data_IF_045620518015
#
_entry.id   IF_045620518015
#
_cell.length_a   1.000
_cell.length_b   1.000
_cell.length_c   1.000
_cell.angle_alpha   90.00
_cell.angle_beta   90.00
_cell.angle_gamma   90.00
#
_symmetry.space_group_name_H-M   'P 1'
#
loop_
_entity.id
_entity.type
_entity.pdbx_description
1 polymer ?
#
# COMPACT_ATOMS: atom_id res chain seq x y z
N UNK A 1 16.64 -18.75 -7.30
CA UNK A 1 16.47 -17.50 -7.04
C UNK A 1 14.58 -17.50 -6.66
N UNK A 2 14.63 -17.51 -5.35
CA UNK A 2 13.09 -16.58 -4.82
C UNK A 2 12.28 -15.99 -5.61
N UNK A 3 11.67 -16.31 -6.28
CA UNK A 3 10.38 -15.79 -7.64
C UNK A 3 9.50 -14.79 -6.37
N UNK A 4 10.27 -13.21 -5.85
CA UNK A 4 9.26 -12.94 -4.78
C UNK A 4 8.12 -12.27 -6.48
N UNK A 5 6.87 -12.47 -5.27
CA UNK A 5 5.49 -11.43 -6.08
C UNK A 5 5.72 -10.04 -6.37
N UNK A 6 5.24 -9.60 -7.44
CA UNK A 6 5.34 -8.20 -8.19
C UNK A 6 4.55 -7.38 -6.74
N UNK A 7 5.15 -6.43 -6.16
CA UNK A 7 4.55 -5.55 -5.36
C UNK A 7 4.42 -3.95 -6.06
N UNK A 8 4.07 -3.23 -5.54
CA UNK A 8 3.46 -1.55 -5.41
C UNK A 8 3.49 -1.04 -4.74
N UNK A 9 3.66 -0.08 -4.74
CA UNK A 9 3.40 1.66 -4.10
C UNK A 9 3.03 2.78 -4.82
N UNK A 10 1.56 3.20 -4.17
CA UNK A 10 0.81 4.20 -4.97
C UNK A 10 1.23 5.52 -3.85
N UNK A 11 1.59 6.41 -4.71
CA UNK A 11 2.11 7.58 -3.47
C UNK A 11 3.76 7.69 -3.02
N UNK A 12 4.44 8.65 -4.07
CA UNK A 12 5.61 8.48 -3.64
C UNK A 12 5.95 9.90 -2.88
N UNK A 13 5.55 10.19 -1.84
CA UNK A 13 6.19 11.66 -1.51
C UNK A 13 7.20 10.67 -0.08
N UNK A 14 7.40 11.93 0.79
CA UNK A 14 8.13 11.43 1.95
C UNK A 14 8.27 10.29 2.71
N UNK A 15 7.23 9.83 2.78
CA UNK A 15 6.83 8.17 3.21
C UNK A 15 7.07 6.71 2.20
N UNK A 16 6.15 7.04 1.24
CA UNK A 16 6.31 6.32 0.07
C UNK A 16 7.77 5.73 -0.86
N UNK A 17 7.98 6.92 -0.85
CA UNK A 17 9.25 6.30 -1.95
C UNK A 17 10.61 5.78 -0.99
N UNK A 18 10.74 6.66 0.34
CA UNK A 18 11.63 5.25 1.39
C UNK A 18 10.76 4.16 1.29
N UNK A 19 9.88 3.59 1.25
CA UNK A 19 8.98 2.38 1.54
C UNK A 19 9.38 2.11 0.67
N UNK A 20 9.27 2.19 -1.01
CA UNK A 20 9.35 1.43 -2.15
C UNK A 20 10.85 1.41 -1.86
N UNK A 21 11.76 2.27 -1.93
CA UNK A 21 13.21 1.69 -1.90
C UNK A 21 13.08 0.49 -1.45
N UNK A 22 12.95 0.34 0.16
CA UNK A 22 13.13 -1.09 0.82
C UNK A 22 12.49 -2.38 0.30
N UNK A 23 11.78 -2.03 -0.17
CA UNK A 23 10.86 -3.30 -1.09
C UNK A 23 12.23 -3.80 -2.33
N UNK A 24 12.96 -2.78 -3.02
CA UNK A 24 13.24 -2.97 -4.21
C UNK A 24 14.64 -3.35 -3.95
N UNK A 25 15.55 -2.96 -2.27
CA UNK A 25 16.03 -3.40 -1.69
C UNK A 25 16.20 -4.91 -1.60
N UNK A 26 14.88 -5.29 -0.99
CA UNK A 26 14.94 -6.36 -0.55
C UNK A 26 14.63 -7.39 -2.29
N UNK A 27 14.30 -7.07 -3.00
CA UNK A 27 14.76 -7.70 -4.21
C UNK A 27 13.55 -8.06 -4.67
N UNK A 28 11.96 -7.24 -3.97
CA UNK A 28 10.74 -7.29 -4.71
C UNK A 28 10.91 -6.84 -6.04
N UNK A 29 10.43 -7.28 -6.94
CA UNK A 29 9.64 -6.63 -8.68
C UNK A 29 8.72 -5.24 -8.08
N UNK A 30 8.94 -3.92 -7.97
CA UNK A 30 8.16 -3.23 -7.51
C UNK A 30 7.23 -2.15 -8.80
N UNK A 31 6.61 -2.35 -8.64
CA UNK A 31 5.37 -0.87 -10.07
C UNK A 31 5.17 -0.15 -8.99
N UNK A 32 4.96 1.32 -9.31
CA UNK A 32 5.33 2.51 -8.62
C UNK A 32 3.74 3.11 -9.73
N UNK A 33 3.10 4.05 -8.98
CA UNK A 33 2.25 5.21 -9.23
C UNK A 33 2.23 6.49 -8.74
N UNK A 34 2.20 7.40 -9.12
CA UNK A 34 1.90 8.87 -8.46
C UNK A 34 2.18 9.92 -9.21
N UNK A 35 0.99 10.83 -8.81
CA UNK A 35 0.39 12.56 -9.76
C UNK A 35 1.52 13.05 -10.51
N UNK A 36 2.74 13.03 -10.07
CA UNK A 36 4.28 13.20 -10.13
C UNK A 36 4.68 12.26 -11.19
N UNK A 37 4.91 12.96 -12.16
CA UNK A 37 5.94 11.36 -13.00
C UNK A 37 7.29 11.99 -12.76
N UNK A 38 8.07 13.27 -12.61
CA UNK A 38 9.00 12.94 -11.84
C UNK A 38 9.63 11.66 -10.07
N UNK A 39 8.52 12.06 -9.83
CA UNK A 39 8.55 11.07 -8.58
C UNK A 39 8.42 9.45 -8.85
N UNK A 40 8.03 9.30 -9.75
CA UNK A 40 8.03 7.76 -10.63
C UNK A 40 9.35 7.50 -11.45
N UNK A 41 9.66 8.44 -12.13
CA UNK A 41 10.84 8.45 -12.97
C UNK A 41 11.93 7.99 -11.69
N UNK A 42 12.31 8.82 -11.11
CA UNK A 42 13.36 8.65 -9.95
C UNK A 42 13.90 7.65 -9.46
N UNK A 43 12.45 6.82 -9.39
CA UNK A 43 12.10 5.48 -8.64
C UNK A 43 12.31 4.23 -10.15
N UNK A 44 11.89 4.60 -10.77
CA UNK A 44 12.56 3.84 -12.09
C UNK A 44 13.58 3.61 -12.79
N UNK A 45 14.52 4.68 -12.42
CA UNK A 45 16.20 4.77 -12.35
C UNK A 45 16.83 3.82 -11.63
N UNK A 46 16.04 3.36 -10.36
CA UNK A 46 16.19 2.65 -9.40
C UNK A 46 15.59 1.39 -9.88
N UNK A 47 15.22 1.17 -10.40
CA UNK A 47 14.51 -0.49 -11.03
C UNK A 47 13.32 -0.58 -10.93
N UNK A 48 12.69 -0.13 -10.31
CA UNK A 48 10.74 0.13 -10.53
C UNK A 48 10.14 0.10 -12.03
N UNK A 49 9.51 -0.06 -12.17
CA UNK A 49 8.63 -0.37 -13.26
C UNK A 49 7.49 1.00 -12.78
N UNK A 50 6.69 1.83 -13.74
CA UNK A 50 5.30 2.68 -14.22
C UNK A 50 4.05 2.16 -14.32
N UNK A 51 3.22 2.37 -13.37
CA UNK A 51 1.91 1.96 -13.85
C UNK A 51 1.38 3.60 -14.00
N UNK A 52 0.39 3.34 -15.09
CA UNK A 52 0.10 5.16 -15.68
C UNK A 52 -1.63 5.65 -14.28
N UNK A 53 -1.99 4.38 -13.63
CA UNK A 53 -3.34 4.33 -12.88
C UNK A 53 -3.04 3.67 -12.00
N UNK A 54 -4.06 3.76 -10.84
CA UNK A 54 -4.17 2.56 -9.53
C UNK A 54 -5.02 1.29 -10.14
N UNK A 55 -5.33 1.79 -11.34
CA UNK A 55 -6.35 0.75 -11.96
C UNK A 55 -4.88 -0.46 -12.62
N UNK A 56 -4.46 0.39 -13.30
CA UNK A 56 -3.58 -0.38 -14.08
C UNK A 56 -1.90 -1.10 -13.12
N UNK A 57 -2.40 -0.50 -12.00
CA UNK A 57 -1.19 -1.37 -10.60
C UNK A 57 -2.39 -2.59 -10.10
N UNK A 58 -3.28 -2.38 -9.55
CA UNK A 58 -3.94 -3.26 -9.46
C UNK A 58 -4.36 -4.60 -10.34
N UNK A 59 -4.26 -4.65 -10.91
CA UNK A 59 -4.43 -5.43 -12.60
C UNK A 59 -2.83 -6.73 -12.08
N UNK A 60 -2.04 -6.15 -11.70
CA UNK A 60 -1.03 -6.67 -11.38
C UNK A 60 0.42 -7.63 -10.31
N UNK A 61 -0.62 -6.84 -9.40
CA UNK A 61 -0.17 -7.44 -8.49
C UNK A 61 -1.39 -8.22 -7.39
N UNK A 62 -1.29 -8.62 -6.54
CA UNK A 62 -1.60 -9.59 -5.26
C UNK A 62 -1.72 -8.91 -4.02
N UNK A 63 -0.72 -7.22 -4.06
CA UNK A 63 -0.85 -6.55 -2.46
C UNK A 63 -0.50 -5.53 -3.36
N UNK A 64 -1.53 -4.12 -3.13
CA UNK A 64 -2.19 -2.87 -3.46
C UNK A 64 -1.47 -2.10 -2.28
N UNK A 65 -0.01 -1.31 -2.42
CA UNK A 65 -0.03 -0.15 -0.72
C UNK A 65 -0.33 1.47 -1.55
N UNK A 66 -0.72 1.92 -0.27
CA UNK A 66 -0.83 3.27 -0.57
C UNK A 66 -0.36 4.18 0.63
N UNK A 67 0.30 4.99 0.23
CA UNK A 67 1.05 6.64 1.39
C UNK A 67 0.43 7.69 0.67
N UNK A 68 -0.81 8.32 0.88
CA UNK A 68 -1.14 9.48 0.38
C UNK A 68 -1.36 10.31 1.80
N UNK A 69 -1.38 11.88 1.34
CA UNK A 69 -1.70 13.26 1.98
C UNK A 69 -2.52 13.33 2.52
N UNK A 70 -3.92 13.11 2.15
CA UNK A 70 -5.11 13.23 2.23
C UNK A 70 -6.53 11.98 2.70
N UNK A 71 -7.55 12.45 2.97
CA UNK A 71 -8.81 11.36 3.07
C UNK A 71 -9.12 11.26 1.49
N UNK A 72 -8.96 12.45 0.80
CA UNK A 72 -9.70 12.54 -0.56
C UNK A 72 -8.45 11.74 -1.17
N UNK A 73 -7.73 12.24 -1.40
CA UNK A 73 -6.37 11.24 -2.09
C UNK A 73 -6.70 9.65 -2.07
N UNK A 74 -6.45 9.29 -0.95
CA UNK A 74 -6.84 7.88 -0.43
C UNK A 74 -8.48 7.38 -1.36
N UNK A 75 -9.71 7.82 -1.04
CA UNK A 75 -10.92 7.89 -2.09
C UNK A 75 -10.68 7.75 -3.39
N UNK A 76 -10.11 8.71 -4.18
CA UNK A 76 -9.57 8.92 -5.20
C UNK A 76 -8.94 7.77 -5.92
N UNK A 77 -7.87 7.25 -5.30
CA UNK A 77 -6.94 5.69 -5.46
C UNK A 77 -8.07 4.87 -5.51
N UNK A 78 -8.23 4.89 -4.58
CA UNK A 78 -9.80 3.54 -4.01
C UNK A 78 -10.74 3.39 -5.31
N UNK A 79 -11.51 4.63 -5.19
CA UNK A 79 -13.09 4.84 -5.83
C UNK A 79 -13.20 5.84 -7.06
N UNK A 80 -11.93 6.63 -7.53
CA UNK A 80 -11.62 7.43 -8.65
C UNK A 80 -12.06 6.60 -9.69
N UNK A 81 -11.54 7.36 -10.73
CA UNK A 81 -11.82 7.01 -12.15
C UNK A 81 -10.36 6.73 -12.42
N UNK A 82 -10.07 5.20 -12.58
CA UNK A 82 -8.80 4.38 -13.04
C UNK A 82 -8.40 3.99 -11.91
N UNK A 83 -9.36 3.97 -10.65
CA UNK A 83 -9.04 3.89 -9.22
C UNK A 83 -8.99 2.02 -9.06
N UNK A 84 -8.38 1.61 -7.96
CA UNK A 84 -8.09 0.02 -7.28
C UNK A 84 -9.29 -0.71 -7.74
N UNK A 85 -10.48 -0.16 -7.58
CA UNK A 85 -12.07 -0.73 -7.75
C UNK A 85 -11.81 -1.36 -9.42
N UNK A 86 -11.78 -0.43 -10.06
CA UNK A 86 -11.81 -0.55 -11.42
C UNK A 86 -10.62 -1.99 -12.37
N UNK A 87 -9.61 -1.83 -11.40
CA UNK A 87 -8.94 -2.39 -11.98
C UNK A 87 -8.09 -3.85 -11.25
N UNK A 88 -8.88 -4.14 -9.71
CA UNK A 88 -8.83 -4.89 -8.97
C UNK A 88 -9.38 -5.81 -9.06
N UNK A 89 -9.05 -7.33 -8.79
CA UNK A 89 -9.55 -8.50 -8.95
C UNK A 89 -9.79 -9.12 -7.51
N UNK A 90 -10.28 -10.67 -7.66
CA UNK A 90 -10.91 -11.14 -6.34
C UNK A 90 -9.45 -11.64 -5.63
N UNK A 91 -9.17 -11.39 -4.48
CA UNK A 91 -7.85 -11.70 -4.07
C UNK A 91 -6.61 -11.04 -3.90
N UNK A 92 -6.96 -9.04 -4.44
CA UNK A 92 -6.16 -8.74 -4.11
C UNK A 92 -6.31 -8.49 -2.53
N UNK A 93 -5.18 -7.87 -1.62
CA UNK A 93 -5.15 -7.08 -0.89
C UNK A 93 -4.65 -5.45 -0.83
N UNK A 94 -5.78 -4.26 -0.58
CA UNK A 94 -5.15 -3.43 -0.58
C UNK A 94 -4.43 -2.46 0.64
N UNK A 95 -3.62 -2.36 0.91
CA UNK A 95 -2.85 -1.64 2.09
C UNK A 95 -3.07 -0.59 2.21
N UNK A 96 -3.57 0.62 2.83
CA UNK A 96 -3.78 1.76 2.90
C UNK A 96 -2.53 2.50 4.21
N UNK A 97 -1.43 2.84 4.02
CA UNK A 97 -0.50 3.19 5.17
C UNK A 97 -0.43 4.60 5.53
N UNK A 98 -1.69 5.45 4.77
CA UNK A 98 -2.03 6.62 4.83
C UNK A 98 -2.69 6.81 6.26
N UNK A 99 -2.96 8.06 7.11
CA UNK A 99 -3.76 8.21 8.44
C UNK A 99 -5.16 9.29 7.61
N UNK A 100 -6.16 8.45 7.87
CA UNK A 100 -7.09 8.97 7.41
C UNK A 100 -8.32 7.92 8.19
N UNK A 101 -9.63 9.06 8.79
CA UNK A 101 -10.49 8.65 9.83
C UNK A 101 -11.06 7.43 9.32
N UNK A 102 -11.15 5.87 10.91
CA UNK A 102 -11.66 4.99 10.97
C UNK A 102 -13.34 4.53 10.13
N UNK A 103 -13.95 5.71 10.36
CA UNK A 103 -15.07 5.39 9.25
C UNK A 103 -15.01 5.71 8.11
N UNK A 104 -13.72 6.24 7.31
CA UNK A 104 -13.47 6.39 5.67
C UNK A 104 -13.00 5.49 5.36
N UNK A 105 -11.99 4.82 6.54
CA UNK A 105 -11.28 2.99 6.03
C UNK A 105 -12.58 1.93 6.20
N UNK A 106 -13.15 1.81 6.78
CA UNK A 106 -14.63 1.20 6.84
C UNK A 106 -15.59 0.99 5.64
N UNK A 107 -15.86 2.39 5.07
CA UNK A 107 -16.59 2.82 4.37
C UNK A 107 -15.38 2.21 2.80
N UNK A 108 -14.44 2.22 2.44
CA UNK A 108 -13.54 1.93 1.44
C UNK A 108 -13.61 0.74 1.84
N UNK A 109 -13.07 -0.29 2.95
CA UNK A 109 -13.46 -1.73 2.48
C UNK A 109 -14.66 -1.94 2.55
N UNK A 110 -15.38 -1.94 2.71
CA UNK A 110 -17.06 -2.33 2.14
C UNK A 110 -17.56 -2.19 0.36
N UNK A 111 -16.86 -0.99 -0.19
CA UNK A 111 -16.39 -1.08 -1.10
C UNK A 111 -15.87 -1.81 -1.62
N UNK A 112 -14.28 -2.03 -1.66
CA UNK A 112 -13.57 -3.56 -1.98
C UNK A 112 -13.79 -4.71 -1.81
N UNK A 113 -14.78 -5.15 -0.64
CA UNK A 113 -15.17 -6.29 -0.40
C UNK A 113 -16.16 -6.71 -1.44
N UNK A 114 -17.28 -5.89 -2.23
CA UNK A 114 -17.73 -5.98 -2.95
C UNK A 114 -17.63 -6.79 -4.80
N UNK A 115 -16.04 -6.26 -4.52
CA UNK A 115 -15.13 -6.59 -5.61
C UNK A 115 -14.25 -8.12 -4.94
N UNK A 116 -14.73 -8.28 -4.22
CA UNK A 116 -13.78 -9.37 -3.76
C UNK A 116 -12.20 -8.98 -3.25
N UNK A 117 -12.23 -7.81 -3.11
CA UNK A 117 -10.63 -7.03 -2.55
C UNK A 117 -11.02 -7.26 -0.83
N UNK A 118 -9.21 -7.67 -0.22
CA UNK A 118 -9.58 -7.09 0.87
C UNK A 118 -9.02 -5.98 1.27
N UNK A 119 -9.06 -5.27 2.26
CA UNK A 119 -8.38 -3.64 2.96
C UNK A 119 -7.94 -4.22 4.45
N UNK A 120 -6.42 -3.95 4.27
CA UNK A 120 -6.23 -3.53 5.10
C UNK A 120 -6.04 -2.18 5.67
N UNK A 121 -5.94 -1.50 7.10
CA UNK A 121 -5.61 0.56 7.29
C UNK A 121 -4.21 -0.39 8.12
N UNK A 122 -3.14 0.40 7.79
CA UNK A 122 -1.86 0.35 8.15
C UNK A 122 -1.27 1.12 8.48
N UNK A 123 -1.55 2.16 8.85
CA UNK A 123 -1.15 3.50 9.67
C UNK A 123 0.84 3.44 10.23
N UNK A 124 1.48 4.07 9.73
CA UNK A 124 2.52 4.50 10.26
C UNK A 124 3.51 5.16 10.82
N UNK A 125 4.18 4.91 11.94
CA UNK A 125 4.97 6.18 12.64
C UNK A 125 6.68 5.48 12.93
N UNK A 126 7.25 6.71 12.79
CA UNK A 126 8.63 6.49 12.60
C UNK A 126 9.24 7.62 11.96
N UNK A 127 8.45 8.76 11.19
CA UNK A 127 8.52 10.00 10.24
C UNK A 127 9.31 9.31 9.18
N UNK A 128 10.08 9.98 8.42
CA UNK A 128 11.28 10.01 7.21
C UNK A 128 11.91 8.76 7.56
N UNK A 129 12.69 9.27 8.95
CA UNK A 129 13.63 8.64 9.30
C UNK A 129 13.33 7.04 9.11
N UNK A 130 13.15 6.50 10.27
CA UNK A 130 11.90 5.59 10.27
C UNK A 130 11.69 4.79 8.66
N UNK A 131 10.83 5.65 7.36
CA UNK A 131 10.77 5.10 6.61
C UNK A 131 12.03 4.53 5.60
N UNK A 132 12.91 5.25 5.55
CA UNK A 132 14.15 5.34 4.97
C UNK A 132 14.93 4.18 5.53
N UNK A 133 15.14 3.74 7.06
CA UNK A 133 15.62 2.19 7.59
C UNK A 133 15.24 1.86 7.82
N UNK A 134 13.57 1.43 7.16
CA UNK A 134 12.50 0.09 7.71
C UNK A 134 12.34 0.13 8.44
N UNK A 135 12.17 0.82 9.67
CA UNK A 135 12.09 0.73 11.31
C UNK A 135 10.56 1.35 11.24
N UNK A 136 9.89 1.32 10.45
CA UNK A 136 8.49 2.06 11.11
C UNK A 136 8.41 1.06 12.06
N UNK A 137 7.02 1.58 12.88
CA UNK A 137 5.94 0.81 13.78
C UNK A 137 4.75 1.12 13.14
N UNK A 138 4.31 -0.61 12.86
CA UNK A 138 2.98 -0.39 11.90
C UNK A 138 2.07 -0.95 12.17
N UNK A 139 0.62 -0.32 12.53
CA UNK A 139 -0.19 -0.48 13.15
C UNK A 139 -1.49 -0.95 12.26
N UNK A 140 -1.98 -2.42 12.30
CA UNK A 140 -2.92 -2.97 11.04
C UNK A 140 -4.14 -3.53 11.52
N UNK A 141 -5.08 -2.94 10.92
CA UNK A 141 -6.61 -3.59 11.11
C UNK A 141 -7.14 -3.95 9.99
N UNK A 142 -7.73 -5.01 10.56
CA UNK A 142 -8.25 -5.65 9.00
C UNK A 142 -8.44 -7.03 9.28
N UNK A 143 -8.62 -8.06 7.99
CA UNK A 143 -8.79 -9.98 8.50
C UNK A 143 -7.27 -10.11 8.85
N UNK A 144 -7.08 -11.16 9.71
CA UNK A 144 -5.78 -11.87 10.26
C UNK A 144 -5.15 -12.84 8.93
N UNK A 145 -5.99 -13.14 7.94
CA UNK A 145 -5.37 -13.92 7.01
C UNK A 145 -4.63 -12.68 5.90
N UNK A 146 -5.31 -11.54 5.90
CA UNK A 146 -4.71 -10.49 5.02
C UNK A 146 -3.75 -9.88 5.57
N UNK A 147 -3.56 -9.77 6.90
CA UNK A 147 -2.49 -9.67 7.53
C UNK A 147 -1.65 -10.34 7.81
N UNK A 148 -1.75 -11.73 7.66
CA UNK A 148 -0.48 -12.73 7.36
C UNK A 148 -0.04 -12.63 6.41
N UNK A 149 -0.53 -12.41 5.48
CA UNK A 149 -0.78 -12.86 3.92
C UNK A 149 0.70 -11.85 3.71
N UNK A 150 0.37 -10.20 4.62
CA UNK A 150 1.25 -8.69 4.37
C UNK A 150 2.58 -9.04 5.34
N UNK A 151 2.84 -10.00 6.09
CA UNK A 151 3.68 -10.07 6.84
C UNK A 151 5.36 -9.97 6.69
N UNK A 152 5.39 -10.61 5.52
CA UNK A 152 6.70 -10.57 4.58
C UNK A 152 6.61 -9.33 4.33
N UNK A 153 6.25 -8.24 3.55
CA UNK A 153 6.23 -7.07 3.04
C UNK A 153 6.26 -5.73 4.10
N UNK A 154 5.05 -5.90 5.76
CA UNK A 154 5.80 -5.09 6.56
C UNK A 154 7.27 -5.49 7.19
N UNK A 155 7.30 -6.57 7.02
CA UNK A 155 8.80 -6.39 7.81
C UNK A 155 9.72 -6.03 7.21
N UNK A 156 9.92 -5.42 5.49
CA UNK A 156 10.92 -5.16 5.07
C UNK A 156 10.46 -3.43 5.17
N UNK A 157 9.31 -2.88 5.66
CA UNK A 157 9.25 -1.75 5.35
C UNK A 157 9.28 -0.95 7.26
N UNK A 158 8.82 -1.92 7.91
CA UNK A 158 8.94 -1.69 9.71
C UNK A 158 9.30 -2.77 10.40
N UNK A 159 9.76 -1.93 11.68
CA UNK A 159 10.00 -3.28 12.37
C UNK A 159 9.26 -3.72 13.69
N UNK A 160 8.43 -2.97 14.18
CA UNK A 160 7.12 -3.05 15.01
C UNK A 160 5.80 -3.15 14.19
N UNK A 161 5.89 -4.24 14.32
CA UNK A 161 4.18 -4.89 13.81
C UNK A 161 3.36 -5.37 14.42
N UNK A 162 2.08 -4.35 14.40
CA UNK A 162 0.76 -4.71 15.62
C UNK A 162 -0.58 -5.24 14.74
N UNK A 163 -0.90 -6.30 14.89
CA UNK A 163 -2.47 -6.71 14.58
C UNK A 163 -3.44 -6.16 15.59
N UNK A 164 -4.35 -4.95 15.37
CA UNK A 164 -4.79 -4.44 16.61
C UNK A 164 -6.46 -5.17 15.70
N UNK A 165 -6.78 -5.13 15.32
CA UNK A 165 -8.02 -6.24 14.95
C UNK A 165 -8.65 -6.81 13.80
N UNK A 166 -9.60 -7.25 13.58
CA UNK A 166 -10.01 -7.86 12.21
C UNK A 166 -10.96 -7.09 11.68
N UNK A 167 -11.16 -6.18 12.06
CA UNK A 167 -11.58 -4.87 11.25
C UNK A 167 -10.89 -3.85 10.63
N UNK A 168 -11.34 -3.33 9.72
CA UNK A 168 -10.88 -2.12 8.79
C UNK A 168 -11.06 -1.00 9.79
N UNK A 169 -10.24 -0.18 10.28
CA UNK A 169 -10.03 1.27 10.81
C UNK A 169 -9.28 0.76 12.32
N UNK A 170 -9.17 -0.33 12.75
CA UNK A 170 -8.79 -0.84 14.01
C UNK A 170 -7.32 -0.59 14.12
N UNK A 171 -6.61 -0.15 13.31
CA UNK A 171 -5.11 0.26 13.17
C UNK A 171 -4.86 1.65 13.65
N UNK A 172 -5.80 2.36 13.26
CA UNK A 172 -5.89 3.81 13.27
C UNK A 172 -6.16 4.40 14.98
#
# INVERSE_FOLDING_TARGET
MSDKETVDYIGLGNMGAPMTRNLLKAGYPVIVHDLDPARMQVLADEGASIAKSPAEVACQVSVAFSSLPTTQSVEDVVRGPSGIVEGGHEGLIYVDTSTIPPPVCTHLAEILKGQGIDMLDAPVTGGKAGSAAGTLSIMVGGSLAAYERCQPLFKVIGRVIHHFGEKVGSGM
#
